data_IF_651250726075
#
_entry.id   IF_651250726075
#
_cell.length_a   1.000
_cell.length_b   1.000
_cell.length_c   1.000
_cell.angle_alpha   90.00
_cell.angle_beta   90.00
_cell.angle_gamma   90.00
#
_symmetry.space_group_name_H-M   'P 1'
#
loop_
_entity.id
_entity.type
_entity.pdbx_description
1 polymer ?
#
# COMPACT_ATOMS: atom_id res chain seq x y z
N UNK A 1 -27.35 -31.86 39.02
CA UNK A 1 -28.07 -30.87 37.08
C UNK A 1 -29.46 -30.50 37.18
N UNK A 2 -29.53 -29.53 36.40
CA UNK A 2 -30.91 -28.71 36.26
C UNK A 2 -31.80 -30.14 35.13
N UNK A 3 -32.73 -30.33 35.28
CA UNK A 3 -33.73 -31.09 34.57
C UNK A 3 -34.11 -30.55 33.36
N UNK A 4 -33.98 -31.06 32.17
CA UNK A 4 -34.19 -29.77 30.92
C UNK A 4 -35.69 -31.25 30.01
N UNK A 5 -37.29 -30.05 30.02
CA UNK A 5 -37.85 -30.79 29.26
C UNK A 5 -37.63 -30.44 27.77
N UNK A 6 -38.46 -31.76 27.07
CA UNK A 6 -38.40 -31.76 25.73
C UNK A 6 -39.56 -31.43 25.31
N UNK A 7 -40.88 -32.50 26.18
CA UNK A 7 -41.88 -32.94 25.90
C UNK A 7 -43.16 -31.59 25.41
N UNK A 8 -44.13 -31.62 24.89
CA UNK A 8 -45.17 -30.57 24.46
C UNK A 8 -45.43 -30.11 25.51
N UNK A 9 -46.39 -31.31 26.77
CA UNK A 9 -46.98 -30.70 27.61
C UNK A 9 -45.96 -31.10 28.77
N UNK A 10 -45.07 -31.32 29.09
CA UNK A 10 -44.13 -32.05 30.18
C UNK A 10 -44.49 -32.75 30.42
N UNK A 11 -44.87 -34.00 29.77
CA UNK A 11 -44.94 -35.31 30.40
C UNK A 11 -43.72 -36.15 30.60
N UNK A 12 -42.93 -35.83 29.95
CA UNK A 12 -41.56 -36.09 30.28
C UNK A 12 -40.97 -35.78 31.90
N UNK A 13 -41.11 -34.68 32.42
CA UNK A 13 -40.80 -34.22 33.76
C UNK A 13 -41.98 -34.55 34.73
N UNK A 14 -43.39 -35.24 34.43
CA UNK A 14 -44.17 -35.67 35.05
C UNK A 14 -43.76 -37.68 35.19
N UNK A 15 -43.55 -37.85 33.90
CA UNK A 15 -42.97 -39.41 34.14
C UNK A 15 -41.90 -39.26 35.18
N UNK A 16 -40.51 -38.33 34.73
CA UNK A 16 -39.22 -38.55 35.92
C UNK A 16 -39.50 -37.99 36.96
N UNK A 17 -40.42 -36.92 37.82
CA UNK A 17 -40.93 -37.31 39.01
C UNK A 17 -41.30 -38.72 39.06
N UNK A 18 -42.03 -39.53 38.95
CA UNK A 18 -42.53 -41.13 39.05
C UNK A 18 -41.22 -42.28 39.29
N UNK A 19 -40.73 -42.14 37.74
CA UNK A 19 -39.54 -43.07 37.65
C UNK A 19 -37.94 -42.49 37.66
N UNK A 20 -37.73 -41.21 37.83
CA UNK A 20 -36.04 -40.54 38.27
C UNK A 20 -35.56 -41.54 38.81
N UNK A 21 -36.17 -42.21 39.95
CA UNK A 21 -35.53 -43.16 40.82
C UNK A 21 -34.71 -44.37 40.41
N UNK A 22 -35.05 -44.80 39.14
CA UNK A 22 -34.97 -45.86 38.00
C UNK A 22 -33.55 -45.78 37.45
N UNK A 23 -33.04 -46.60 37.58
CA UNK A 23 -31.63 -46.55 36.60
C UNK A 23 -31.49 -47.56 35.39
N UNK A 24 -31.63 -46.69 34.27
CA UNK A 24 -31.21 -47.18 33.55
C UNK A 24 -32.42 -48.30 33.12
N UNK A 25 -33.76 -47.26 33.52
CA UNK A 25 -34.71 -48.16 32.49
C UNK A 25 -35.10 -47.89 31.23
N UNK A 26 -36.62 -48.95 30.85
CA UNK A 26 -37.27 -49.30 29.48
C UNK A 26 -37.90 -48.63 29.06
N UNK A 27 -38.21 -48.19 28.12
CA UNK A 27 -39.44 -47.41 27.55
C UNK A 27 -39.88 -48.17 26.31
N UNK A 28 -41.15 -47.62 25.80
CA UNK A 28 -41.70 -48.26 24.16
C UNK A 28 -42.22 -47.00 23.74
N UNK A 29 -41.92 -46.25 22.77
CA UNK A 29 -42.45 -44.95 22.15
C UNK A 29 -43.28 -45.31 20.68
N UNK A 30 -44.45 -45.35 21.01
CA UNK A 30 -44.75 -45.26 19.56
C UNK A 30 -45.74 -44.22 18.89
N UNK A 31 -45.09 -44.25 17.66
CA UNK A 31 -45.46 -42.55 16.99
C UNK A 31 -43.72 -41.69 17.56
N UNK A 32 -42.45 -42.05 17.44
CA UNK A 32 -41.67 -41.81 18.51
C UNK A 32 -41.36 -40.01 17.67
N UNK A 33 -41.66 -40.11 16.18
CA UNK A 33 -41.32 -39.08 16.07
C UNK A 33 -39.91 -38.06 15.65
N UNK A 34 -39.91 -37.22 15.91
CA UNK A 34 -38.48 -36.14 16.57
C UNK A 34 -38.12 -36.73 17.60
N UNK A 35 -36.69 -36.69 17.76
CA UNK A 35 -35.97 -37.83 18.91
C UNK A 35 -35.77 -36.22 19.97
N UNK A 36 -35.72 -34.90 19.35
CA UNK A 36 -35.15 -33.88 19.83
C UNK A 36 -36.02 -32.90 20.14
N UNK A 37 -37.00 -32.76 19.52
CA UNK A 37 -38.15 -31.82 19.66
C UNK A 37 -39.65 -32.41 19.99
N UNK A 38 -40.27 -31.80 21.06
CA UNK A 38 -41.61 -32.74 21.68
C UNK A 38 -41.20 -33.92 22.23
N UNK A 39 -40.14 -34.58 22.66
CA UNK A 39 -39.83 -36.25 22.66
C UNK A 39 -39.96 -36.10 24.34
N UNK A 40 -41.02 -37.06 24.80
CA UNK A 40 -41.28 -37.55 25.90
C UNK A 40 -40.12 -38.71 25.99
N UNK A 41 -39.38 -39.04 25.58
CA UNK A 41 -38.20 -40.18 25.82
C UNK A 41 -36.70 -39.90 25.70
N UNK A 42 -36.70 -38.43 25.76
CA UNK A 42 -35.37 -38.23 25.12
C UNK A 42 -34.80 -37.55 26.83
N UNK A 43 -35.56 -37.22 27.41
CA UNK A 43 -35.06 -37.23 28.70
C UNK A 43 -34.70 -38.30 29.35
N UNK A 44 -35.25 -39.23 29.44
CA UNK A 44 -34.88 -40.49 30.03
C UNK A 44 -33.34 -41.31 29.14
N UNK A 45 -33.60 -41.01 28.31
CA UNK A 45 -32.54 -41.26 27.35
C UNK A 45 -31.04 -40.62 27.69
N UNK A 46 -31.09 -39.16 27.83
CA UNK A 46 -30.11 -38.29 28.43
C UNK A 46 -29.60 -38.74 29.50
N UNK A 47 -30.38 -39.62 30.39
CA UNK A 47 -30.32 -40.33 31.71
C UNK A 47 -29.52 -41.93 31.78
N UNK A 48 -29.34 -42.36 30.09
CA UNK A 48 -28.92 -43.74 30.45
C UNK A 48 -30.15 -45.38 30.11
N UNK A 49 -31.43 -44.41 30.04
CA UNK A 49 -32.28 -45.32 30.07
C UNK A 49 -32.18 -45.35 28.15
N UNK A 50 -32.69 -46.79 27.67
CA UNK A 50 -33.16 -46.80 26.53
C UNK A 50 -34.24 -47.83 26.09
N UNK A 51 -34.49 -47.96 25.16
CA UNK A 51 -36.36 -48.33 24.65
C UNK A 51 -36.26 -49.16 23.26
N UNK A 52 -37.48 -49.09 22.77
CA UNK A 52 -37.96 -49.20 21.57
C UNK A 52 -39.00 -47.84 20.81
N UNK A 53 -38.09 -47.65 20.50
CA UNK A 53 -39.23 -46.40 18.89
C UNK A 53 -39.69 -46.99 17.78
N UNK A 54 -40.88 -46.78 17.73
CA UNK A 54 -41.90 -47.21 16.45
C UNK A 54 -42.30 -45.64 15.46
N UNK A 55 -41.61 -45.76 14.46
CA UNK A 55 -41.89 -44.48 13.28
C UNK A 55 -42.23 -45.29 11.92
N UNK A 56 -42.79 -45.03 11.23
CA UNK A 56 -42.73 -45.43 9.80
C UNK A 56 -42.32 -44.31 9.28
N UNK A 57 -42.55 -42.84 9.31
CA UNK A 57 -42.14 -42.25 8.45
C UNK A 57 -40.31 -42.00 8.36
N UNK A 58 -40.02 -41.86 7.09
CA UNK A 58 -38.49 -42.41 6.84
C UNK A 58 -37.32 -41.74 7.10
N UNK A 59 -38.26 -40.28 7.36
CA UNK A 59 -37.11 -38.96 7.65
C UNK A 59 -37.20 -39.29 9.48
N UNK A 60 -38.21 -39.35 10.26
CA UNK A 60 -38.00 -39.13 11.65
C UNK A 60 -37.34 -40.51 12.00
N UNK A 61 -37.62 -41.57 11.22
CA UNK A 61 -36.52 -43.28 11.35
C UNK A 61 -35.25 -42.65 11.16
N UNK A 62 -34.91 -42.06 10.45
CA UNK A 62 -33.23 -41.46 10.09
C UNK A 62 -32.83 -40.89 11.45
N UNK A 63 -33.51 -39.79 11.81
CA UNK A 63 -33.96 -39.05 12.91
C UNK A 63 -33.03 -40.27 14.17
N UNK A 64 -34.31 -40.77 14.14
CA UNK A 64 -34.46 -41.55 15.74
C UNK A 64 -33.11 -42.47 15.61
N UNK A 65 -32.52 -43.27 14.56
CA UNK A 65 -31.11 -43.96 14.34
C UNK A 65 -30.26 -43.28 14.51
N UNK A 66 -29.86 -41.80 14.10
CA UNK A 66 -28.61 -41.34 14.71
C UNK A 66 -28.89 -41.07 15.52
N UNK A 67 -29.63 -40.00 16.77
CA UNK A 67 -29.68 -39.65 17.94
C UNK A 67 -30.30 -40.64 19.00
N UNK A 68 -30.38 -41.86 18.92
CA UNK A 68 -30.74 -43.10 20.12
C UNK A 68 -30.42 -43.88 19.36
N UNK A 69 -28.50 -44.25 19.07
CA UNK A 69 -27.96 -45.59 18.68
C UNK A 69 -27.74 -46.92 19.97
N UNK A 70 -28.47 -46.32 21.01
CA UNK A 70 -28.66 -47.62 22.12
C UNK A 70 -30.10 -47.97 21.85
N UNK A 71 -30.98 -47.45 21.52
CA UNK A 71 -32.19 -47.93 20.99
C UNK A 71 -32.55 -48.95 20.23
N UNK A 72 -33.50 -49.71 20.33
CA UNK A 72 -34.38 -50.46 19.11
C UNK A 72 -35.08 -49.27 18.42
N UNK A 73 -34.66 -49.07 16.75
CA UNK A 73 -35.67 -47.77 16.49
C UNK A 73 -36.10 -49.04 15.39
N UNK A 74 -37.29 -48.90 15.05
CA UNK A 74 -37.68 -49.72 13.77
C UNK A 74 -38.94 -49.15 12.77
N UNK A 75 -38.75 -49.13 11.28
CA UNK A 75 -39.44 -48.36 10.81
C UNK A 75 -40.62 -49.34 10.29
N UNK A 76 -41.67 -49.07 11.53
CA UNK A 76 -43.15 -49.68 10.99
C UNK A 76 -43.84 -49.14 12.29
N UNK A 77 -45.45 -49.66 11.99
CA UNK A 77 -46.59 -49.33 12.37
C UNK A 77 -46.57 -50.65 13.57
N UNK A 78 -47.24 -49.89 14.90
CA UNK A 78 -48.20 -50.75 15.45
C UNK A 78 -49.62 -51.28 15.60
N UNK A 79 -50.26 -52.31 14.90
CA UNK A 79 -51.39 -52.54 14.83
C UNK A 79 -52.05 -53.13 15.56
N UNK A 80 -53.48 -53.83 15.52
CA UNK A 80 -53.88 -55.09 15.82
C UNK A 80 -53.59 -56.29 15.37
N UNK A 81 -53.14 -55.88 14.43
CA UNK A 81 -52.56 -57.68 13.91
C UNK A 81 -51.59 -57.34 12.37
N UNK A 82 -50.66 -58.31 12.09
CA UNK A 82 -49.33 -57.51 11.37
C UNK A 82 -50.46 -57.55 10.07
N UNK A 83 -49.81 -56.79 9.06
CA UNK A 83 -50.94 -56.46 7.82
C UNK A 83 -49.72 -55.33 7.00
N UNK A 84 -50.33 -54.87 6.07
CA UNK A 84 -49.58 -53.50 5.02
C UNK A 84 -50.74 -52.85 5.10
N UNK A 85 -50.48 -51.51 6.10
CA UNK A 85 -51.42 -50.42 6.16
C UNK A 85 -50.77 -49.40 4.98
N UNK A 86 -52.10 -48.48 4.46
CA UNK A 86 -52.00 -47.30 4.03
C UNK A 86 -51.59 -46.30 5.16
N UNK A 87 -50.60 -45.63 4.66
CA UNK A 87 -50.04 -44.39 5.80
C UNK A 87 -49.65 -43.09 5.09
N UNK A 88 -50.84 -42.24 5.72
CA UNK A 88 -50.43 -40.50 5.28
C UNK A 88 -49.58 -40.13 5.95
N UNK A 89 -48.58 -40.15 5.11
CA UNK A 89 -47.88 -38.72 5.96
C UNK A 89 -47.61 -37.69 5.14
N UNK A 90 -47.53 -36.87 6.58
CA UNK A 90 -47.55 -35.13 6.80
C UNK A 90 -46.31 -34.54 6.86
N UNK A 91 -44.85 -34.37 6.11
CA UNK A 91 -43.81 -34.13 5.99
C UNK A 91 -43.25 -33.37 6.89
N UNK A 92 -42.82 -33.19 7.67
CA UNK A 92 -41.86 -32.31 8.96
C UNK A 92 -42.95 -31.98 9.77
N UNK A 93 -43.86 -33.16 10.03
CA UNK A 93 -45.18 -32.75 11.09
C UNK A 93 -45.30 -34.18 11.87
N UNK A 94 -45.60 -33.69 13.51
CA UNK A 94 -46.11 -34.99 14.07
C UNK A 94 -47.54 -35.53 13.82
N UNK A 95 -48.11 -35.44 12.57
CA UNK A 95 -50.01 -35.53 12.37
C UNK A 95 -50.02 -36.70 11.50
N UNK A 96 -48.75 -37.20 10.90
CA UNK A 96 -48.86 -38.37 9.89
C UNK A 96 -50.17 -39.51 10.85
N UNK A 97 -50.69 -40.40 10.11
CA UNK A 97 -52.06 -41.09 10.22
C UNK A 97 -52.29 -42.35 9.09
N UNK A 98 -52.66 -43.14 9.98
CA UNK A 98 -53.33 -44.38 9.00
C UNK A 98 -54.12 -44.39 8.85
N UNK A 99 -55.48 -43.43 9.31
CA UNK A 99 -56.86 -43.40 9.36
C UNK A 99 -56.95 -42.09 7.98
N UNK A 100 -57.43 -42.76 7.14
CA UNK A 100 -58.35 -41.64 5.97
C UNK A 100 -58.92 -40.90 6.47
N UNK A 101 -59.69 -40.87 7.00
CA UNK A 101 -60.68 -39.36 7.30
C UNK A 101 -60.18 -38.35 8.21
N UNK A 102 -59.05 -38.96 9.00
CA UNK A 102 -58.18 -37.88 9.73
C UNK A 102 -56.87 -37.04 8.62
N UNK A 103 -56.71 -38.18 7.46
CA UNK A 103 -55.91 -37.71 6.65
C UNK A 103 -56.62 -36.97 5.44
N UNK A 104 -57.78 -37.33 5.20
CA UNK A 104 -58.86 -36.10 4.45
C UNK A 104 -58.88 -34.86 4.96
N UNK A 105 -59.52 -34.71 6.85
CA UNK A 105 -59.32 -33.39 7.06
C UNK A 105 -58.46 -32.80 7.38
N UNK A 106 -56.79 -33.16 7.17
CA UNK A 106 -55.43 -32.42 6.93
C UNK A 106 -55.45 -31.96 5.81
N UNK A 107 -55.65 -32.90 5.17
CA UNK A 107 -55.80 -31.92 3.16
C UNK A 107 -57.06 -31.06 3.21
N UNK A 108 -57.48 -31.31 3.61
CA UNK A 108 -59.11 -30.53 3.31
C UNK A 108 -58.07 -28.66 3.75
N UNK A 109 -57.97 -28.94 5.21
CA UNK A 109 -57.14 -27.94 5.83
C UNK A 109 -55.84 -27.26 5.66
N UNK A 110 -55.29 -28.25 4.25
CA UNK A 110 -53.95 -27.07 3.29
C UNK A 110 -52.99 -27.81 3.73
N UNK A 111 -52.99 -28.89 4.26
CA UNK A 111 -51.48 -30.05 4.92
C UNK A 111 -51.46 -30.80 3.52
N UNK A 112 -50.29 -31.05 3.02
CA UNK A 112 -49.73 -31.39 2.02
C UNK A 112 -49.40 -33.31 2.38
N UNK A 113 -50.11 -34.39 2.19
CA UNK A 113 -50.46 -35.25 2.34
C UNK A 113 -49.98 -36.25 0.95
N UNK A 114 -49.15 -37.30 1.40
CA UNK A 114 -48.51 -38.09 0.32
C UNK A 114 -48.65 -39.35 1.08
N UNK A 115 -49.16 -40.56 0.62
CA UNK A 115 -49.82 -42.10 0.60
C UNK A 115 -48.34 -42.95 0.35
N UNK A 116 -48.17 -43.76 1.43
CA UNK A 116 -46.72 -45.23 1.25
C UNK A 116 -47.61 -45.93 1.87
N UNK A 117 -46.99 -47.12 1.61
CA UNK A 117 -47.34 -48.58 2.35
C UNK A 117 -46.60 -48.72 3.42
N UNK A 118 -46.60 -48.99 4.22
CA UNK A 118 -45.53 -49.72 5.63
C UNK A 118 -46.43 -50.63 6.07
N UNK A 119 -45.44 -51.34 6.69
CA UNK A 119 -45.19 -52.29 7.27
C UNK A 119 -45.81 -52.66 8.81
N UNK A 120 -46.77 -53.01 9.47
CA UNK A 120 -47.41 -52.81 10.89
C UNK A 120 -47.55 -54.08 11.33
N UNK A 121 -47.37 -54.10 12.76
CA UNK A 121 -47.14 -55.33 13.73
C UNK A 121 -47.97 -55.21 15.00
N UNK A 122 -48.16 -56.25 15.66
CA UNK A 122 -49.22 -56.12 16.68
C UNK A 122 -47.90 -55.94 17.94
N UNK A 123 -48.53 -55.11 18.90
CA UNK A 123 -47.37 -54.45 19.91
C UNK A 123 -46.57 -55.86 20.60
N UNK A 124 -47.10 -56.66 20.72
CA UNK A 124 -47.25 -57.85 21.10
C UNK A 124 -46.20 -58.91 20.68
N UNK A 125 -46.05 -58.15 19.08
CA UNK A 125 -44.71 -59.30 18.52
C UNK A 125 -43.54 -58.51 18.82
N UNK A 126 -43.94 -57.44 18.32
CA UNK A 126 -42.73 -56.09 18.66
C UNK A 126 -42.02 -56.91 19.72
N UNK A 127 -42.93 -56.64 21.09
CA UNK A 127 -42.35 -57.04 22.69
C UNK A 127 -41.57 -58.36 22.30
N UNK A 128 -42.32 -59.31 21.66
CA UNK A 128 -41.69 -60.17 21.84
C UNK A 128 -40.29 -60.98 21.28
N UNK A 129 -39.98 -59.68 20.24
CA UNK A 129 -38.67 -59.69 19.38
C UNK A 129 -37.49 -58.94 20.12
N UNK A 130 -37.92 -58.04 20.92
CA UNK A 130 -37.09 -56.94 21.08
C UNK A 130 -36.91 -56.76 22.84
N UNK A 131 -38.34 -57.13 23.51
CA UNK A 131 -37.79 -57.25 24.78
C UNK A 131 -38.63 -58.44 25.53
N UNK A 132 -38.29 -59.41 25.09
CA UNK A 132 -38.71 -60.23 25.97
C UNK A 132 -38.78 -61.33 26.81
N UNK A 133 -37.94 -60.37 28.25
CA UNK A 133 -37.97 -60.17 29.49
C UNK A 133 -39.46 -59.27 30.06
N UNK A 134 -39.83 -58.29 28.61
CA UNK A 134 -40.84 -57.78 29.85
C UNK A 134 -41.21 -56.64 30.32
N UNK A 135 -39.79 -56.13 30.90
CA UNK A 135 -39.97 -55.11 31.72
C UNK A 135 -40.16 -54.11 31.17
N UNK A 136 -41.20 -53.13 31.46
CA UNK A 136 -41.53 -52.05 30.80
C UNK A 136 -41.77 -50.70 31.77
N UNK A 137 -41.14 -49.94 31.98
CA UNK A 137 -41.42 -48.66 32.80
C UNK A 137 -42.33 -47.90 32.61
N UNK A 138 -42.62 -47.57 31.03
CA UNK A 138 -43.67 -47.07 30.52
C UNK A 138 -43.84 -47.27 28.86
N UNK A 139 -44.63 -46.77 28.54
CA UNK A 139 -45.45 -46.93 26.85
C UNK A 139 -46.29 -45.47 26.77
N UNK A 140 -45.83 -44.66 25.88
CA UNK A 140 -46.46 -44.03 24.90
C UNK A 140 -47.09 -44.19 23.75
N UNK A 141 -48.21 -43.66 23.57
CA UNK A 141 -48.75 -44.41 22.44
C UNK A 141 -49.37 -42.66 21.45
N UNK A 142 -48.83 -42.57 20.79
CA UNK A 142 -49.53 -41.29 19.90
C UNK A 142 -49.48 -41.33 18.42
N UNK A 143 -50.39 -41.74 17.79
CA UNK A 143 -50.48 -42.08 16.45
C UNK A 143 -51.42 -41.57 15.43
N UNK A 144 -52.10 -40.58 16.10
CA UNK A 144 -52.71 -39.85 15.25
C UNK A 144 -54.31 -40.52 15.29
N UNK A 145 -54.77 -41.17 16.18
CA UNK A 145 -55.87 -41.61 15.60
C UNK A 145 -56.36 -43.42 15.64
N UNK A 146 -54.94 -44.14 15.78
CA UNK A 146 -54.81 -45.41 15.74
C UNK A 146 -54.85 -45.89 17.14
N UNK A 147 -54.81 -45.40 18.17
CA UNK A 147 -54.17 -45.61 19.60
C UNK A 147 -55.11 -47.32 20.16
N UNK A 148 -56.09 -47.35 19.53
CA UNK A 148 -56.97 -48.22 19.85
C UNK A 148 -56.83 -49.27 19.06
N UNK A 149 -56.33 -49.85 18.57
CA UNK A 149 -56.02 -50.36 17.39
C UNK A 149 -54.21 -50.84 17.98
N UNK A 150 -53.54 -49.91 18.38
CA UNK A 150 -52.04 -50.10 18.90
C UNK A 150 -52.44 -51.06 20.17
N UNK A 151 -53.66 -50.22 21.20
CA UNK A 151 -53.79 -50.79 22.32
C UNK A 151 -54.56 -52.16 22.18
N UNK A 152 -55.07 -52.31 20.89
CA UNK A 152 -55.65 -54.05 20.63
C UNK A 152 -54.48 -55.06 20.29
N UNK A 153 -53.40 -54.73 19.81
CA UNK A 153 -52.31 -55.24 19.06
C UNK A 153 -51.33 -55.39 20.62
N UNK A 154 -51.53 -54.81 21.72
CA UNK A 154 -51.00 -55.49 23.32
C UNK A 154 -50.86 -56.84 23.69
N UNK A 155 -49.93 -57.67 24.39
CA UNK A 155 -50.24 -58.35 25.27
C UNK A 155 -50.33 -57.96 26.50
N UNK A 156 -51.11 -56.91 27.55
CA UNK A 156 -50.41 -56.59 29.00
C UNK A 156 -50.60 -57.61 30.00
N UNK A 157 -51.06 -58.91 29.85
CA UNK A 157 -50.60 -60.27 30.38
C UNK A 157 -48.76 -60.53 30.91
N UNK A 158 -48.47 -60.04 29.65
CA UNK A 158 -47.03 -60.19 29.44
C UNK A 158 -46.20 -59.71 29.58
N UNK A 159 -46.62 -58.53 28.52
CA UNK A 159 -45.74 -56.92 28.66
C UNK A 159 -46.44 -56.16 29.52
N UNK A 160 -46.19 -55.62 30.43
CA UNK A 160 -46.64 -54.88 31.57
C UNK A 160 -45.85 -53.81 31.97
N UNK A 161 -46.12 -52.47 30.84
CA UNK A 161 -45.64 -51.37 31.06
C UNK A 161 -46.65 -50.95 32.69
N UNK A 162 -45.69 -49.83 33.56
CA UNK A 162 -45.97 -49.73 35.09
C UNK A 162 -46.76 -48.51 34.75
N UNK A 163 -46.45 -47.59 33.85
CA UNK A 163 -47.02 -46.57 33.21
C UNK A 163 -47.68 -46.32 31.84
N UNK A 164 -48.92 -46.34 31.45
CA UNK A 164 -49.17 -46.23 30.20
C UNK A 164 -49.54 -44.99 29.41
N UNK A 165 -49.18 -44.20 28.66
CA UNK A 165 -49.48 -42.92 28.45
C UNK A 165 -49.75 -42.81 26.70
N UNK A 166 -51.31 -42.53 26.78
CA UNK A 166 -51.76 -42.35 25.51
C UNK A 166 -52.26 -41.35 24.80
N UNK A 167 -52.30 -40.41 23.83
CA UNK A 167 -52.57 -39.46 23.34
C UNK A 167 -54.64 -39.37 23.64
N UNK A 168 -55.34 -38.46 23.61
CA UNK A 168 -56.82 -39.14 23.99
C UNK A 168 -57.39 -37.69 23.41
N UNK A 169 -56.91 -36.89 22.81
CA UNK A 169 -57.79 -36.04 21.70
C UNK A 169 -57.75 -35.94 20.35
N UNK A 170 -58.76 -35.91 19.45
CA UNK A 170 -58.82 -35.67 17.94
C UNK A 170 -57.45 -35.08 17.60
N UNK A 171 -57.03 -34.90 16.71
CA UNK A 171 -56.04 -34.25 16.24
C UNK A 171 -55.96 -32.68 16.07
N UNK A 172 -55.17 -32.12 16.63
CA UNK A 172 -55.41 -30.40 17.10
C UNK A 172 -56.48 -30.05 17.23
N UNK A 173 -57.01 -30.99 17.91
CA UNK A 173 -58.40 -30.44 18.42
C UNK A 173 -58.30 -30.56 20.33
N UNK A 174 -59.59 -29.94 21.37
CA UNK A 174 -59.62 -30.29 22.73
C UNK A 174 -60.10 -31.30 22.90
N UNK A 175 -61.17 -32.06 21.91
CA UNK A 175 -62.49 -32.91 21.72
C UNK A 175 -61.49 -34.55 22.22
N UNK A 176 -62.08 -34.68 23.18
CA UNK A 176 -61.55 -35.72 23.72
C UNK A 176 -62.13 -37.41 23.04
N UNK A 177 -60.94 -38.16 22.96
CA UNK A 177 -61.02 -39.33 21.96
C UNK A 177 -60.95 -40.78 22.52
N UNK A 178 -61.05 -40.51 23.88
CA UNK A 178 -60.23 -41.94 24.67
C UNK A 178 -61.56 -43.18 24.88
N UNK A 179 -62.67 -42.78 24.84
CA UNK A 179 -63.93 -43.58 25.11
C UNK A 179 -64.27 -45.25 23.88
N UNK A 180 -63.55 -44.82 23.40
CA UNK A 180 -63.68 -46.41 22.86
C UNK A 180 -62.49 -47.34 22.94
N UNK A 181 -61.47 -46.85 23.20
CA UNK A 181 -59.77 -47.49 23.73
C UNK A 181 -59.33 -47.95 24.77
N UNK A 182 -60.45 -47.05 25.99
CA UNK A 182 -59.75 -46.86 27.43
C UNK A 182 -60.60 -48.12 28.36
N UNK A 183 -61.59 -48.68 27.75
CA UNK A 183 -62.36 -49.92 28.05
C UNK A 183 -60.65 -51.28 28.04
N UNK A 184 -60.35 -51.12 27.25
CA UNK A 184 -58.94 -52.34 26.33
C UNK A 184 -58.13 -52.05 27.71
N UNK A 185 -57.81 -50.59 27.80
CA UNK A 185 -56.66 -50.75 29.34
C UNK A 185 -57.50 -50.87 30.80
N UNK A 186 -58.52 -50.57 31.20
CA UNK A 186 -59.15 -50.73 32.09
C UNK A 186 -59.54 -52.29 32.50
N UNK A 187 -59.82 -52.85 31.39
CA UNK A 187 -59.89 -54.54 31.48
C UNK A 187 -59.00 -55.11 32.03
N UNK A 188 -57.78 -54.61 31.36
CA UNK A 188 -56.49 -55.27 31.61
C UNK A 188 -55.81 -54.68 33.18
N UNK A 189 -56.29 -54.33 33.98
CA UNK A 189 -56.10 -53.77 35.41
C UNK A 189 -55.21 -52.48 34.88
N UNK A 190 -55.25 -51.62 34.42
CA UNK A 190 -54.71 -50.15 34.09
C UNK A 190 -55.89 -49.16 35.12
N UNK A 191 -55.25 -48.15 35.98
CA UNK A 191 -56.17 -47.72 36.31
C UNK A 191 -55.90 -46.44 36.00
N UNK A 192 -56.94 -45.53 35.37
CA UNK A 192 -56.68 -43.59 34.97
C UNK A 192 -55.84 -42.75 36.31
N UNK A 193 -54.98 -42.32 35.95
CA UNK A 193 -54.62 -41.14 37.32
C UNK A 193 -54.18 -39.69 36.76
N UNK A 194 -54.17 -39.42 35.43
CA UNK A 194 -53.93 -37.99 35.33
C UNK A 194 -54.57 -38.03 34.28
N UNK A 195 -55.08 -37.01 33.28
CA UNK A 195 -54.83 -36.17 32.43
C UNK A 195 -54.39 -34.90 32.20
N UNK A 196 -53.33 -33.97 31.34
CA UNK A 196 -52.97 -33.31 30.50
C UNK A 196 -53.09 -32.30 29.81
N UNK A 197 -54.19 -32.43 29.47
CA UNK A 197 -54.95 -32.35 28.33
C UNK A 197 -54.84 -32.35 26.92
N UNK A 198 -53.47 -33.21 27.03
CA UNK A 198 -54.04 -33.87 25.43
C UNK A 198 -53.37 -35.48 25.63
N UNK A 199 -52.50 -36.09 26.78
CA UNK A 199 -52.74 -37.25 27.06
C UNK A 199 -53.21 -37.89 28.21
N UNK A 200 -53.76 -38.86 28.44
CA UNK A 200 -54.23 -39.87 29.56
C UNK A 200 -53.15 -40.66 30.14
N UNK A 201 -53.09 -40.68 31.57
CA UNK A 201 -51.88 -41.35 31.92
C UNK A 201 -52.66 -42.73 32.65
N UNK A 202 -51.82 -43.66 32.68
CA UNK A 202 -52.68 -44.74 33.75
C UNK A 202 -51.29 -45.56 34.28
N UNK A 203 -51.87 -46.46 35.45
CA UNK A 203 -51.01 -47.34 36.08
C UNK A 203 -51.68 -48.52 36.47
N UNK A 204 -50.47 -49.58 36.16
CA UNK A 204 -51.09 -51.08 36.44
C UNK A 204 -51.58 -51.03 37.62
N UNK A 205 -52.27 -51.56 38.13
CA UNK A 205 -52.99 -51.95 39.54
C UNK A 205 -51.91 -52.34 40.45
N UNK A 206 -50.72 -52.89 39.84
CA UNK A 206 -49.94 -53.45 40.79
C UNK A 206 -48.60 -52.21 41.59
N UNK A 207 -48.96 -51.44 40.62
CA UNK A 207 -47.92 -50.27 40.69
C UNK A 207 -48.66 -48.59 41.43
N UNK A 208 -49.88 -48.26 41.79
CA UNK A 208 -50.81 -47.46 42.06
C UNK A 208 -50.10 -47.32 43.29
N UNK A 209 -50.49 -48.30 44.31
CA UNK A 209 -49.43 -47.67 45.68
C UNK A 209 -47.87 -47.07 45.82
N UNK A 210 -47.60 -47.57 44.63
CA UNK A 210 -45.72 -46.98 44.71
C UNK A 210 -46.24 -45.78 44.08
N UNK A 211 -46.57 -45.53 42.95
CA UNK A 211 -46.41 -44.67 41.89
C UNK A 211 -47.24 -43.53 41.83
N UNK A 212 -48.74 -43.86 42.34
CA UNK A 212 -50.08 -43.17 41.77
C UNK A 212 -50.30 -41.39 43.04
N UNK A 213 -48.90 -41.53 44.19
CA UNK A 213 -48.89 -40.18 44.52
C UNK A 213 -48.74 -39.01 43.70
N UNK A 214 -47.52 -39.51 42.97
CA UNK A 214 -46.53 -38.40 42.10
C UNK A 214 -47.56 -37.83 41.02
N UNK A 215 -48.89 -38.55 40.68
CA UNK A 215 -49.67 -38.25 39.78
C UNK A 215 -51.15 -37.44 40.36
N UNK A 216 -50.99 -36.72 41.33
CA UNK A 216 -51.71 -35.72 41.79
C UNK A 216 -51.74 -34.52 41.92
N UNK A 217 -51.15 -34.03 41.14
CA UNK A 217 -50.70 -32.43 40.64
C UNK A 217 -49.75 -32.70 39.23
N UNK A 218 -50.12 -31.88 38.36
CA UNK A 218 -49.19 -30.91 37.70
C UNK A 218 -48.09 -31.17 38.08
N UNK A 219 -46.77 -31.42 36.72
CA UNK A 219 -45.29 -30.37 36.70
C UNK A 219 -45.45 -29.26 37.26
N UNK A 220 -44.61 -28.42 38.33
CA UNK A 220 -44.63 -27.01 38.64
C UNK A 220 -42.84 -26.95 39.34
N UNK A 221 -43.04 -26.23 39.89
CA UNK A 221 -41.53 -25.46 40.29
C UNK A 221 -41.03 -26.14 41.07
N UNK A 222 -41.25 -27.29 42.04
CA UNK A 222 -41.03 -27.93 42.93
C UNK A 222 -40.18 -29.30 42.11
N UNK A 223 -40.43 -29.18 40.75
CA UNK A 223 -39.59 -30.52 39.88
C UNK A 223 -38.36 -30.47 39.32
N UNK A 224 -37.76 -29.34 39.33
CA UNK A 224 -36.19 -28.94 38.98
C UNK A 224 -36.10 -28.94 37.24
N UNK A 225 -36.99 -28.46 36.49
CA UNK A 225 -36.58 -28.35 35.15
C UNK A 225 -36.66 -26.97 34.73
N UNK A 226 -36.00 -26.82 33.52
CA UNK A 226 -36.24 -25.67 32.69
C UNK A 226 -37.15 -25.52 31.65
N UNK A 227 -37.95 -24.59 31.38
CA UNK A 227 -38.87 -24.89 30.65
C UNK A 227 -38.09 -23.66 29.18
N UNK A 228 -38.96 -24.01 28.22
CA UNK A 228 -38.25 -23.92 26.78
C UNK A 228 -38.55 -21.65 27.08
N UNK A 229 -39.07 -21.30 27.61
CA UNK A 229 -39.31 -20.21 27.85
C UNK A 229 -37.85 -19.41 28.88
N UNK A 230 -37.06 -20.32 29.41
CA UNK A 230 -35.61 -19.78 29.90
C UNK A 230 -34.97 -19.74 29.22
N UNK A 231 -34.71 -21.07 27.68
CA UNK A 231 -33.83 -20.83 26.74
C UNK A 231 -34.16 -19.78 25.63
N UNK A 232 -35.40 -19.68 25.18
CA UNK A 232 -35.75 -18.74 24.60
C UNK A 232 -35.32 -17.10 25.13
N UNK A 233 -35.25 -16.95 26.37
CA UNK A 233 -35.18 -15.66 27.22
C UNK A 233 -33.19 -15.63 26.84
N UNK A 234 -32.40 -17.10 27.08
CA UNK A 234 -31.10 -17.30 26.84
C UNK A 234 -31.01 -16.77 25.64
N UNK A 235 -31.59 -17.70 24.44
CA UNK A 235 -31.27 -16.98 22.91
C UNK A 235 -31.38 -15.91 22.69
N UNK A 236 -32.35 -14.89 23.14
CA UNK A 236 -32.80 -13.59 22.94
C UNK A 236 -31.78 -12.64 23.51
N UNK A 237 -31.33 -13.02 24.53
CA UNK A 237 -29.42 -12.29 24.87
C UNK A 237 -28.82 -12.61 24.27
N UNK A 238 -28.35 -13.98 23.60
CA UNK A 238 -27.18 -14.28 22.95
C UNK A 238 -27.48 -13.51 21.98
N UNK A 239 -28.57 -13.28 21.14
CA UNK A 239 -28.72 -12.76 19.68
C UNK A 239 -28.82 -11.50 19.79
N UNK A 240 -29.11 -10.52 21.07
CA UNK A 240 -28.86 -9.11 21.28
C UNK A 240 -27.44 -9.26 21.86
N UNK A 241 -26.42 -9.69 22.50
CA UNK A 241 -25.06 -9.70 22.53
C UNK A 241 -24.57 -9.98 21.21
N UNK A 242 -24.91 -11.17 20.08
CA UNK A 242 -24.22 -10.93 18.92
C UNK A 242 -24.48 -9.72 17.89
N UNK A 243 -26.06 -9.04 18.14
CA UNK A 243 -25.99 -8.02 17.28
C UNK A 243 -25.17 -6.96 18.12
N UNK A 244 -25.06 -6.21 18.84
CA UNK A 244 -23.84 -5.79 19.69
C UNK A 244 -22.39 -5.81 19.01
N UNK A 245 -22.01 -7.13 19.14
CA UNK A 245 -20.77 -7.51 18.75
C UNK A 245 -20.67 -7.52 16.90
N UNK A 246 -21.48 -7.33 16.48
CA UNK A 246 -21.99 -7.18 15.30
C UNK A 246 -21.80 -5.74 14.88
N UNK A 247 -22.64 -5.01 15.22
CA UNK A 247 -22.54 -3.43 15.02
C UNK A 247 -21.34 -2.46 15.88
N UNK A 248 -20.37 -3.29 16.19
CA UNK A 248 -19.02 -2.56 17.09
C UNK A 248 -17.77 -3.33 15.91
N UNK A 249 -18.38 -4.24 15.61
CA UNK A 249 -17.32 -4.48 14.13
C UNK A 249 -17.47 -3.77 12.94
N UNK A 250 -18.52 -3.52 12.85
CA UNK A 250 -19.01 -2.60 11.73
C UNK A 250 -18.41 -1.05 11.90
N UNK A 251 -18.44 -0.62 13.06
CA UNK A 251 -17.61 0.53 13.38
C UNK A 251 -16.07 0.36 13.46
N UNK A 252 -15.62 -0.41 14.16
CA UNK A 252 -14.53 -0.90 13.64
C UNK A 252 -13.72 -1.00 12.29
N UNK A 253 -14.79 -2.00 11.24
CA UNK A 253 -14.27 -1.77 10.43
C UNK A 253 -14.54 -0.43 9.21
N UNK A 254 -15.65 0.13 9.68
CA UNK A 254 -15.55 1.53 9.15
C UNK A 254 -14.23 2.37 9.47
N UNK A 255 -13.66 2.13 10.82
CA UNK A 255 -12.51 3.33 11.52
C UNK A 255 -11.54 3.04 10.58
N UNK A 256 -11.04 1.65 10.34
CA UNK A 256 -9.46 0.98 9.27
C UNK A 256 -10.44 1.21 8.09
N UNK A 257 -11.57 1.51 7.74
CA UNK A 257 -11.59 1.82 6.31
C UNK A 257 -10.82 2.91 5.81
N UNK A 258 -11.08 3.97 6.87
CA UNK A 258 -11.62 5.52 7.30
C UNK A 258 -9.80 5.64 6.97
N UNK A 259 -9.08 5.00 8.24
CA UNK A 259 -7.56 5.14 8.17
C UNK A 259 -6.85 5.09 6.80
N UNK A 260 -7.32 3.74 6.50
CA UNK A 260 -6.57 3.26 5.32
C UNK A 260 -6.70 4.27 4.03
N UNK A 261 -8.15 4.83 3.93
CA UNK A 261 -8.39 5.72 2.38
C UNK A 261 -7.77 7.11 2.82
N UNK A 262 -7.21 7.49 4.17
CA UNK A 262 -6.42 8.54 4.46
C UNK A 262 -5.43 8.22 3.78
N UNK A 263 -4.30 7.01 4.76
CA UNK A 263 -3.42 6.76 4.31
C UNK A 263 -3.03 6.87 2.74
N UNK A 264 -4.08 6.08 1.90
CA UNK A 264 -3.81 6.12 0.35
C UNK A 264 -3.60 7.15 -0.11
N UNK A 265 -4.45 8.25 0.33
CA UNK A 265 -4.76 9.68 -0.28
C UNK A 265 -3.08 10.12 0.27
N UNK A 266 -2.62 10.22 1.56
CA UNK A 266 -1.26 10.81 1.30
C UNK A 266 -0.39 10.15 0.79
N UNK A 267 -0.13 9.00 0.65
CA UNK A 267 1.00 8.49 -0.51
C UNK A 267 0.79 8.65 -1.85
N UNK A 268 -0.52 8.89 -2.32
CA UNK A 268 -0.92 9.35 -4.11
C UNK A 268 -0.62 11.06 -3.93
N UNK A 269 -0.59 11.77 -2.58
CA UNK A 269 -0.34 12.54 -3.10
C UNK A 269 1.43 13.17 -3.08
N UNK A 270 2.11 12.33 -2.38
CA UNK A 270 3.65 12.59 -2.03
C UNK A 270 4.13 11.73 -3.75
N UNK A 271 3.34 10.92 -4.04
CA UNK A 271 4.22 10.28 -5.11
C UNK A 271 3.81 11.53 -6.38
N UNK A 272 2.31 12.12 -6.38
CA UNK A 272 2.55 13.05 -7.76
C UNK A 272 3.16 14.12 -6.94
N UNK A 273 3.85 14.62 -5.99
CA UNK A 273 4.40 15.52 -5.49
C UNK A 273 5.86 15.34 -6.09
N UNK A 274 6.16 14.15 -5.95
CA UNK A 274 7.92 13.31 -6.62
C UNK A 274 7.63 13.20 -7.52
N UNK A 275 6.57 13.26 -8.70
CA UNK A 275 6.29 13.16 -10.42
C UNK A 275 6.15 14.63 -10.85
N UNK A 276 5.60 15.39 -9.84
CA UNK A 276 6.25 16.91 -10.28
C UNK A 276 7.66 17.66 -10.10
N UNK A 277 8.21 17.43 -9.22
CA UNK A 277 9.54 17.41 -8.84
C UNK A 277 10.54 16.94 -10.19
N UNK A 278 10.59 15.67 -10.04
CA UNK A 278 11.31 15.10 -11.02
C UNK A 278 10.92 15.47 -12.74
N UNK A 279 9.34 15.45 -13.33
CA UNK A 279 9.41 16.20 -14.20
C UNK A 279 10.08 17.78 -14.23
N UNK A 280 9.92 18.30 -13.19
CA UNK A 280 10.93 20.02 -12.87
C UNK A 280 12.30 19.80 -13.26
N UNK A 281 12.85 18.67 -13.01
CA UNK A 281 14.61 18.27 -12.96
C UNK A 281 14.78 18.02 -14.44
N UNK A 282 13.92 17.14 -14.61
CA UNK A 282 14.17 16.57 -16.16
C UNK A 282 13.99 17.85 -17.49
N UNK A 283 12.96 18.82 -16.97
CA UNK A 283 12.78 19.85 -17.85
C UNK A 283 14.15 20.84 -17.51
N UNK A 284 14.31 20.97 -16.67
CA UNK A 284 15.39 21.68 -16.45
C UNK A 284 16.66 21.23 -17.08
N UNK A 285 17.19 19.57 -16.81
CA UNK A 285 18.30 19.30 -17.21
C UNK A 285 18.30 19.06 -19.00
N UNK A 286 16.98 18.68 -19.52
CA UNK A 286 16.85 19.10 -21.15
C UNK A 286 17.18 20.86 -21.63
N UNK A 287 16.72 21.69 -20.73
CA UNK A 287 17.21 23.12 -21.19
C UNK A 287 18.54 23.01 -20.80
N UNK A 288 19.10 22.64 -19.82
CA UNK A 288 20.54 22.74 -19.41
C UNK A 288 21.19 22.06 -21.01
N UNK A 289 21.30 21.04 -21.26
CA UNK A 289 21.47 20.11 -22.58
C UNK A 289 21.45 21.05 -23.60
N UNK A 290 20.33 22.03 -24.00
CA UNK A 290 19.92 22.42 -25.24
C UNK A 290 21.31 23.57 -25.08
N UNK A 291 20.98 24.22 -23.99
CA UNK A 291 21.93 25.74 -23.55
C UNK A 291 23.75 25.12 -24.00
N UNK A 292 23.59 23.70 -23.54
CA UNK A 292 25.08 23.51 -23.68
C UNK A 292 25.70 23.35 -25.03
N UNK A 293 24.68 22.67 -25.97
CA UNK A 293 24.86 22.30 -27.32
C UNK A 293 25.17 23.38 -27.92
N UNK A 294 23.88 24.71 -27.53
CA UNK A 294 24.47 25.80 -28.46
C UNK A 294 25.51 26.72 -28.04
N UNK A 295 26.25 26.14 -26.98
CA UNK A 295 27.74 26.82 -26.18
C UNK A 295 28.78 26.25 -27.04
N UNK A 296 28.27 24.98 -27.44
CA UNK A 296 29.11 23.76 -28.28
C UNK A 296 29.19 24.58 -29.64
N UNK A 297 27.86 24.20 -30.10
CA UNK A 297 28.25 25.13 -31.63
C UNK A 297 28.56 26.55 -31.83
N UNK A 298 28.51 27.45 -30.89
CA UNK A 298 28.77 28.92 -30.97
C UNK A 298 30.43 28.94 -30.70
N UNK A 299 31.18 27.94 -29.91
CA UNK A 299 32.71 27.54 -29.95
C UNK A 299 33.22 27.08 -30.64
N UNK A 300 32.58 26.08 -31.57
CA UNK A 300 33.15 25.48 -32.89
C UNK A 300 33.44 26.65 -33.92
N UNK A 301 31.77 27.06 -34.12
CA UNK A 301 32.00 28.48 -35.31
C UNK A 301 32.74 29.55 -34.77
N UNK A 302 33.80 30.04 -33.75
CA UNK A 302 34.64 30.85 -33.25
C UNK A 302 35.89 30.13 -33.51
N UNK A 303 35.96 28.68 -33.58
CA UNK A 303 37.38 28.13 -34.02
C UNK A 303 37.18 27.96 -35.29
N UNK A 304 36.15 27.70 -36.72
CA UNK A 304 36.32 27.75 -37.90
C UNK A 304 36.64 29.14 -38.13
N UNK A 305 36.02 30.08 -37.50
CA UNK A 305 36.04 31.95 -37.92
C UNK A 305 37.97 31.78 -37.26
N UNK A 306 38.57 31.51 -36.28
CA UNK A 306 39.40 32.09 -35.93
C UNK A 306 40.89 31.17 -37.23
N UNK A 307 40.29 29.55 -37.74
CA UNK A 307 41.12 28.97 -38.55
C UNK A 307 41.25 29.92 -39.65
N UNK A 308 40.25 30.31 -40.33
CA UNK A 308 40.12 31.29 -41.24
C UNK A 308 40.88 32.63 -41.18
N UNK A 309 40.34 32.83 -39.80
CA UNK A 309 41.47 34.39 -39.62
C UNK A 309 43.45 34.31 -39.69
N UNK A 310 43.59 33.02 -39.18
CA UNK A 310 45.26 32.15 -39.34
C UNK A 310 45.16 31.71 -40.21
N UNK A 311 44.44 31.37 -41.65
CA UNK A 311 44.82 30.97 -42.77
C UNK A 311 45.14 32.40 -44.28
N UNK A 312 43.94 33.46 -43.35
CA UNK A 312 44.49 34.64 -44.39
C UNK A 312 45.16 35.36 -44.01
N UNK A 313 45.94 35.31 -42.50
CA UNK A 313 47.18 35.71 -42.12
C UNK A 313 48.49 35.03 -42.76
N UNK A 314 48.35 33.77 -42.79
CA UNK A 314 49.47 33.65 -43.03
C UNK A 314 49.55 33.40 -44.76
N UNK A 315 48.33 33.84 -45.57
CA UNK A 315 48.86 34.43 -46.74
C UNK A 315 49.33 35.62 -47.14
N UNK A 316 48.82 36.65 -46.06
CA UNK A 316 49.40 38.20 -46.27
C UNK A 316 50.81 37.99 -45.37
N UNK A 317 50.96 37.20 -44.61
CA UNK A 317 52.73 37.27 -44.36
C UNK A 317 53.39 36.79 -45.71
N UNK A 318 52.72 35.26 -46.28
CA UNK A 318 53.21 35.37 -47.60
C UNK A 318 53.77 36.25 -48.67
N UNK A 319 52.73 37.12 -48.95
CA UNK A 319 52.84 38.16 -49.59
C UNK A 319 53.47 39.13 -49.19
N UNK A 320 53.60 39.16 -48.11
CA UNK A 320 54.56 40.38 -47.29
C UNK A 320 56.49 40.05 -47.69
N UNK A 321 56.32 38.31 -47.74
CA UNK A 321 57.77 38.08 -47.59
C UNK A 321 58.13 37.96 -49.20
N UNK A 322 57.44 37.45 -49.53
CA UNK A 322 57.60 38.04 -51.12
C UNK A 322 57.83 39.38 -51.49
N UNK A 323 56.97 40.61 -51.13
CA UNK A 323 57.63 41.93 -51.38
C UNK A 323 58.85 42.65 -50.88
N UNK A 324 58.80 41.66 -49.30
CA UNK A 324 60.32 42.49 -49.13
C UNK A 324 61.50 41.22 -49.59
N UNK A 325 61.49 40.16 -50.21
CA UNK A 325 62.22 39.64 -50.83
C UNK A 325 62.71 40.35 -52.20
N UNK A 326 61.26 40.96 -53.37
CA UNK A 326 61.77 41.75 -53.90
C UNK A 326 62.37 42.87 -53.85
N UNK A 327 61.95 43.95 -52.88
CA UNK A 327 62.24 45.02 -52.46
C UNK A 327 63.85 44.72 -51.78
N UNK A 328 64.56 43.65 -51.40
CA UNK A 328 65.50 43.80 -51.15
C UNK A 328 66.67 43.28 -52.69
N UNK A 329 66.11 42.66 -53.23
CA UNK A 329 66.85 42.50 -54.40
C UNK A 329 67.20 43.77 -55.39
N UNK A 330 65.88 44.31 -55.32
CA UNK A 330 66.22 46.01 -56.01
C UNK A 330 67.33 46.60 -55.32
N UNK A 331 67.04 46.61 -54.04
CA UNK A 331 68.14 47.10 -53.03
C UNK A 331 69.61 46.69 -53.85
N UNK A 332 70.16 45.17 -53.50
CA UNK A 332 71.28 45.02 -54.24
C UNK A 332 71.44 45.15 -55.51
N UNK A 333 70.74 44.93 -56.64
CA UNK A 333 70.84 46.27 -57.73
C UNK A 333 71.31 47.66 -57.83
N UNK A 334 70.59 48.71 -56.48
CA UNK A 334 71.26 49.55 -56.28
C UNK A 334 72.82 49.75 -55.61
N UNK A 335 73.24 48.89 -55.26
CA UNK A 335 74.34 48.97 -54.02
C UNK A 335 75.45 48.35 -55.28
N UNK A 336 74.79 47.91 -55.96
CA UNK A 336 75.84 47.29 -57.35
C UNK A 336 76.30 48.52 -58.22
N UNK A 337 75.01 49.61 -58.58
CA UNK A 337 75.36 50.38 -59.87
C UNK A 337 76.27 51.39 -59.13
N UNK A 338 75.40 52.01 -57.38
CA UNK A 338 76.91 52.40 -57.00
C UNK A 338 77.72 52.33 -56.64
N UNK A 339 78.36 50.94 -56.28
CA UNK A 339 79.81 50.49 -56.54
C UNK A 339 80.34 51.12 -58.01
N UNK A 340 79.58 50.54 -58.85
CA UNK A 340 80.64 50.77 -60.55
C UNK A 340 80.64 52.53 -60.47
N UNK A 341 79.82 53.40 -60.35
CA UNK A 341 79.88 54.79 -60.16
C UNK A 341 81.06 55.55 -59.56
N UNK A 342 81.57 54.93 -58.36
CA UNK A 342 82.32 54.92 -57.35
C UNK A 342 83.59 55.00 -58.07
N UNK A 343 83.66 53.58 -58.39
CA UNK A 343 85.16 53.24 -59.25
C UNK A 343 85.43 53.89 -60.36
N UNK A 344 84.32 54.30 -60.87
CA UNK A 344 84.69 55.29 -62.19
C UNK A 344 85.49 57.16 -61.97
N UNK A 345 84.64 57.38 -60.48
CA UNK A 345 85.61 58.80 -60.03
C UNK A 345 86.45 58.58 -59.41
N UNK A 346 86.77 57.34 -59.01
CA UNK A 346 87.99 57.20 -58.16
C UNK A 346 89.46 57.05 -59.49
N UNK A 347 89.03 56.36 -60.71
CA UNK A 347 89.90 56.58 -61.72
C UNK A 347 90.08 57.92 -62.20
N UNK A 348 88.81 58.69 -62.38
CA UNK A 348 89.07 60.41 -62.57
C UNK A 348 89.95 61.04 -61.74
N UNK A 349 89.62 60.92 -60.30
CA UNK A 349 90.65 61.82 -59.50
C UNK A 349 91.89 61.15 -59.41
N UNK A 350 92.38 60.03 -59.85
CA UNK A 350 93.76 59.40 -59.92
C UNK A 350 94.47 60.26 -61.20
N UNK A 351 93.61 60.43 -62.34
CA UNK A 351 94.52 61.53 -63.67
C UNK A 351 94.47 62.73 -63.59
N UNK A 352 93.63 63.04 -62.48
CA UNK A 352 93.19 65.08 -61.85
C UNK A 352 95.20 65.35 -61.02
N UNK A 353 94.71 64.21 -60.23
CA UNK A 353 96.05 64.55 -59.12
C UNK A 353 97.84 64.27 -60.10
N UNK A 354 97.55 63.45 -60.90
CA UNK A 354 98.66 63.42 -61.75
C UNK A 354 99.39 64.33 -62.75
N UNK A 355 98.24 65.35 -63.17
CA UNK A 355 98.21 66.58 -63.94
C UNK A 355 98.23 67.90 -62.72
N UNK A 356 97.92 67.89 -61.84
CA UNK A 356 98.50 68.94 -60.66
C UNK A 356 99.82 68.61 -60.16
N UNK A 357 100.36 67.66 -59.98
CA UNK A 357 101.64 67.11 -59.20
C UNK A 357 102.65 67.83 -60.48
N UNK A 358 102.33 67.13 -62.12
CA UNK A 358 103.68 67.93 -63.24
C UNK A 358 103.58 69.58 -62.91
N UNK A 359 102.44 69.94 -62.35
CA UNK A 359 102.35 71.57 -62.16
C UNK A 359 103.01 72.35 -61.63
N UNK A 360 103.01 71.80 -60.38
CA UNK A 360 103.69 72.36 -58.91
C UNK A 360 104.86 72.14 -59.15
N UNK A 361 105.65 71.16 -59.72
CA UNK A 361 107.32 71.32 -60.08
C UNK A 361 107.94 72.06 -60.87
N UNK A 362 106.68 72.73 -61.91
CA UNK A 362 107.54 73.70 -62.78
C UNK A 362 108.34 75.02 -62.07
N UNK A 363 109.44 75.32 -62.93
CA UNK A 363 110.30 76.46 -62.21
C UNK A 363 109.86 78.00 -61.86
N UNK A 364 108.57 77.64 -62.31
CA UNK A 364 107.93 79.12 -62.26
C UNK A 364 107.13 79.06 -60.98
N UNK A 365 106.76 77.91 -60.33
CA UNK A 365 105.77 78.06 -59.00
C UNK A 365 106.81 78.34 -57.38
N UNK A 366 107.89 78.14 -57.62
CA UNK A 366 109.31 77.89 -56.95
C UNK A 366 109.57 79.53 -55.82
N UNK A 367 109.08 80.64 -57.26
CA UNK A 367 109.82 81.96 -56.77
C UNK A 367 108.77 82.88 -56.49
N UNK A 368 107.79 82.39 -56.12
CA UNK A 368 106.05 83.18 -56.40
C UNK A 368 105.31 83.20 -54.73
N UNK A 369 106.09 82.18 -54.13
CA UNK A 369 105.88 81.64 -52.62
C UNK A 369 105.58 82.92 -51.67
N UNK A 370 106.33 84.14 -51.53
CA UNK A 370 106.41 85.26 -50.48
C UNK A 370 104.88 86.40 -50.60
N UNK A 371 104.39 85.88 -51.94
CA UNK A 371 102.80 86.83 -52.26
C UNK A 371 101.78 86.51 -51.93
N UNK A 372 101.66 85.10 -51.69
CA UNK A 372 100.27 84.63 -51.26
C UNK A 372 99.60 84.33 -49.98
N UNK A 373 99.96 85.61 -49.43
CA UNK A 373 99.52 85.52 -47.79
C UNK A 373 98.37 86.78 -47.67
N UNK A 374 97.00 86.52 -47.73
CA UNK A 374 95.92 87.70 -47.65
C UNK A 374 94.74 87.01 -47.59
N UNK A 375 94.02 86.33 -46.28
CA UNK A 375 92.45 86.45 -46.23
C UNK A 375 91.49 85.31 -46.44
N UNK A 376 90.63 84.92 -45.77
CA UNK A 376 89.22 85.06 -45.44
C UNK A 376 89.41 84.54 -43.69
N UNK A 377 89.16 85.04 -42.93
CA UNK A 377 88.29 84.92 -41.49
C UNK A 377 86.64 85.53 -41.80
N UNK A 378 85.93 84.46 -42.09
CA UNK A 378 84.89 84.93 -41.29
C UNK A 378 84.05 84.26 -41.25
N UNK A 379 82.80 84.39 -40.05
CA UNK A 379 82.22 83.22 -38.78
C UNK A 379 80.97 82.78 -38.80
N UNK A 380 80.61 82.03 -37.56
CA UNK A 380 79.65 81.66 -36.64
C UNK A 380 79.24 82.74 -35.80
N UNK A 381 77.69 83.06 -36.16
CA UNK A 381 76.86 83.84 -35.66
C UNK A 381 75.29 84.17 -35.77
N UNK A 382 74.43 83.26 -36.53
CA UNK A 382 73.60 83.60 -36.90
C UNK A 382 72.01 82.48 -36.58
N UNK A 383 72.55 81.07 -35.95
CA UNK A 383 71.58 79.99 -35.50
C UNK A 383 70.75 80.21 -34.00
N UNK A 384 71.00 81.32 -32.96
CA UNK A 384 70.71 81.64 -31.75
C UNK A 384 69.62 82.85 -31.33
N UNK A 385 69.65 83.89 -32.70
CA UNK A 385 68.27 84.90 -32.56
C UNK A 385 67.06 84.72 -32.98
N UNK A 386 66.66 83.88 -33.66
CA UNK A 386 65.25 83.64 -34.11
C UNK A 386 64.09 83.06 -33.85
N UNK A 387 64.83 82.48 -32.13
CA UNK A 387 63.76 81.64 -31.06
C UNK A 387 62.81 81.98 -30.07
N UNK A 388 63.69 83.85 -29.73
CA UNK A 388 63.26 84.84 -28.95
C UNK A 388 62.39 85.91 -28.92
N UNK A 389 62.52 86.23 -29.89
CA UNK A 389 61.64 88.39 -30.14
C UNK A 389 60.38 88.06 -30.84
N UNK A 390 59.42 86.88 -31.17
CA UNK A 390 58.32 86.65 -31.64
C UNK A 390 57.18 87.08 -30.97
N UNK A 391 57.51 87.12 -29.60
CA UNK A 391 56.45 87.16 -28.94
C UNK A 391 55.59 88.41 -27.81
N UNK A 392 56.60 89.68 -28.16
CA UNK A 392 56.36 91.02 -27.38
C UNK A 392 56.09 92.03 -28.14
N UNK A 393 55.69 92.34 -29.34
CA UNK A 393 55.89 93.49 -29.82
C UNK A 393 54.53 93.38 -31.00
N UNK A 394 53.36 92.95 -30.38
CA UNK A 394 52.08 93.21 -31.01
C UNK A 394 50.77 93.86 -30.50
N UNK A 395 51.34 93.96 -29.17
CA UNK A 395 50.40 94.89 -28.30
C UNK A 395 51.42 96.18 -27.73
N UNK A 396 50.67 97.12 -28.50
CA UNK A 396 50.86 98.49 -27.90
C UNK A 396 51.71 99.57 -28.85
N UNK A 397 51.63 99.63 -30.13
CA UNK A 397 51.17 100.52 -31.48
C UNK A 397 50.02 101.35 -31.83
N UNK A 398 48.20 101.04 -31.06
CA UNK A 398 47.06 101.44 -30.97
C UNK A 398 47.10 101.50 -30.18
N UNK A 399 46.06 102.94 -29.77
CA UNK A 399 46.65 104.28 -28.94
C UNK A 399 45.67 104.23 -27.17
N UNK A 400 46.08 104.73 -26.77
CA UNK A 400 45.98 104.45 -25.32
C UNK A 400 47.18 104.46 -24.34
N UNK A 401 48.22 104.31 -25.01
CA UNK A 401 49.28 104.07 -24.19
C UNK A 401 50.27 104.99 -23.89
N UNK A 402 48.71 105.61 -22.73
CA UNK A 402 49.69 106.59 -21.44
C UNK A 402 49.44 106.46 -20.22
N UNK A 403 49.28 105.24 -19.61
CA UNK A 403 49.49 105.16 -17.72
C UNK A 403 49.72 103.62 -17.73
N UNK A 404 50.95 102.94 -18.05
CA UNK A 404 51.48 101.99 -17.93
C UNK A 404 52.61 102.05 -17.74
N UNK A 405 53.12 102.60 -16.71
CA UNK A 405 54.86 102.60 -16.09
C UNK A 405 54.05 103.11 -14.14
N UNK A 406 53.61 102.58 -13.46
CA UNK A 406 53.31 102.58 -12.13
C UNK A 406 52.77 102.01 -11.23
N UNK A 407 52.68 100.58 -11.22
CA UNK A 407 52.41 99.80 -10.57
C UNK A 407 52.96 98.39 -10.44
N UNK A 408 54.32 98.47 -10.71
CA UNK A 408 54.96 97.33 -11.01
C UNK A 408 55.86 96.77 -9.65
N UNK A 409 55.51 97.15 -8.38
CA UNK A 409 55.76 97.33 -7.49
C UNK A 409 55.13 96.37 -6.44
N UNK A 410 55.42 95.45 -5.91
CA UNK A 410 54.08 94.71 -4.66
C UNK A 410 52.93 94.44 -5.04
N UNK A 411 52.38 93.64 -5.56
CA UNK A 411 51.21 92.58 -4.38
C UNK A 411 50.85 91.17 -5.96
N UNK A 412 51.30 90.17 -5.55
CA UNK A 412 51.11 88.86 -5.60
C UNK A 412 51.32 88.46 -6.99
N UNK A 413 51.02 87.07 -7.44
CA UNK A 413 51.85 85.91 -7.74
C UNK A 413 51.75 85.57 -9.40
N UNK A 414 53.01 84.09 -9.23
CA UNK A 414 52.67 83.60 -10.14
C UNK A 414 53.96 81.76 -9.77
N UNK A 415 53.49 81.33 -10.35
CA UNK A 415 52.24 80.10 -10.57
C UNK A 415 53.04 78.49 -10.09
N UNK A 416 53.93 78.22 -9.42
CA UNK A 416 54.42 77.10 -9.05
C UNK A 416 53.64 75.95 -8.48
N UNK A 417 52.12 76.32 -8.39
CA UNK A 417 51.62 75.15 -7.84
C UNK A 417 50.65 74.05 -8.75
N UNK A 418 50.70 74.91 -10.66
CA UNK A 418 50.22 73.91 -11.01
C UNK A 418 50.79 72.82 -11.95
N UNK A 419 52.37 73.13 -11.88
CA UNK A 419 53.45 71.87 -12.26
C UNK A 419 53.40 71.05 -11.45
N UNK A 420 53.46 71.34 -9.96
CA UNK A 420 53.47 70.59 -9.12
C UNK A 420 52.69 69.28 -9.07
N UNK A 421 51.71 69.20 -9.94
CA UNK A 421 50.84 68.26 -9.68
C UNK A 421 50.80 67.33 -11.34
N UNK A 422 51.72 67.57 -11.83
CA UNK A 422 52.03 66.59 -13.12
C UNK A 422 53.43 65.39 -13.07
N UNK A 423 54.35 65.45 -11.99
CA UNK A 423 55.43 64.92 -12.14
C UNK A 423 55.61 63.61 -10.91
N UNK A 424 53.97 63.89 -10.37
CA UNK A 424 54.33 63.20 -8.84
C UNK A 424 53.60 61.56 -9.05
N UNK A 425 53.41 61.24 -10.34
CA UNK A 425 53.29 59.70 -11.03
C UNK A 425 53.92 58.70 -11.80
N UNK A 426 55.43 59.42 -12.07
CA UNK A 426 56.14 58.84 -12.38
C UNK A 426 57.34 57.98 -11.45
N UNK A 427 56.79 58.52 -10.15
CA UNK A 427 58.15 57.98 -9.36
C UNK A 427 57.92 56.78 -8.39
N UNK A 428 56.30 56.44 -8.14
CA UNK A 428 56.16 55.53 -6.93
C UNK A 428 55.94 53.58 -7.54
N UNK A 429 56.16 53.71 -8.90
CA UNK A 429 56.24 52.33 -9.81
C UNK A 429 57.44 51.73 -9.57
N UNK A 430 58.33 52.17 -9.30
CA UNK A 430 59.92 51.27 -9.76
C UNK A 430 60.41 50.84 -8.06
N UNK A 431 59.63 50.91 -7.28
CA UNK A 431 60.10 50.00 -5.96
C UNK A 431 59.39 48.76 -5.59
N UNK A 432 58.53 48.43 -6.27
CA UNK A 432 58.49 46.45 -6.05
C UNK A 432 58.35 45.80 -7.15
N UNK A 433 59.44 45.55 -7.28
CA UNK A 433 60.13 44.36 -8.21
C UNK A 433 61.67 43.95 -7.14
N UNK A 434 60.86 43.29 -6.14
CA UNK A 434 62.28 42.61 -5.66
C UNK A 434 61.41 41.86 -4.03
N UNK A 435 61.72 40.11 -3.67
CA UNK A 435 60.69 39.44 -2.83
C UNK A 435 59.24 38.73 -3.46
N UNK A 436 59.42 37.45 -4.48
CA UNK A 436 58.94 36.63 -3.28
C UNK A 436 59.93 35.35 -4.18
N UNK A 437 60.60 34.60 -3.33
CA UNK A 437 61.88 33.10 -3.21
C UNK A 437 60.66 32.24 -3.45
N UNK A 438 61.68 31.36 -4.18
CA UNK A 438 61.47 30.08 -4.26
C UNK A 438 60.53 28.97 -3.40
N UNK A 439 60.00 28.29 -3.66
CA UNK A 439 59.36 27.06 -2.89
C UNK A 439 59.58 25.79 -3.56
N UNK A 440 60.18 25.01 -2.60
CA UNK A 440 60.18 23.54 -3.57
C UNK A 440 58.65 22.51 -3.75
N UNK A 441 58.83 21.81 -3.90
CA UNK A 441 57.12 21.13 -3.82
C UNK A 441 57.02 20.19 -2.31
N UNK A 442 56.61 20.28 -1.40
CA UNK A 442 56.07 19.52 -0.34
C UNK A 442 55.55 18.19 -0.67
N UNK A 443 56.65 17.33 0.70
CA UNK A 443 56.61 16.21 0.77
C UNK A 443 55.76 15.71 1.71
N UNK A 444 55.07 14.27 1.60
CA UNK A 444 53.40 14.07 2.36
C UNK A 444 53.74 13.73 3.84
N UNK A 445 54.92 14.75 4.20
CA UNK A 445 54.62 14.65 5.65
C UNK A 445 54.45 15.50 6.48
N UNK A 446 54.49 17.03 6.10
CA UNK A 446 53.89 17.88 6.64
C UNK A 446 52.15 18.04 6.82
N UNK A 447 51.82 17.30 6.31
CA UNK A 447 49.97 17.36 6.03
C UNK A 447 48.68 17.00 7.23
N UNK A 448 47.84 17.53 7.58
CA UNK A 448 47.36 17.56 8.69
C UNK A 448 46.28 15.68 8.44
N UNK A 449 45.78 15.30 8.87
CA UNK A 449 44.86 14.13 8.75
C UNK A 449 43.50 14.35 7.54
N UNK A 450 43.18 14.58 7.67
CA UNK A 450 42.47 15.74 6.46
C UNK A 450 42.57 16.11 5.20
N UNK A 451 44.10 16.67 5.29
CA UNK A 451 44.40 17.17 4.21
C UNK A 451 45.39 15.75 3.10
N UNK A 452 45.93 14.76 3.97
CA UNK A 452 46.48 13.58 3.42
C UNK A 452 45.01 12.67 2.20
N UNK A 453 43.85 13.20 3.33
CA UNK A 453 42.83 12.41 3.13
C UNK A 453 42.18 12.75 2.02
N UNK A 454 42.33 13.91 1.75
CA UNK A 454 41.91 14.98 0.35
C UNK A 454 42.49 14.81 -0.91
N UNK A 455 44.18 14.60 -0.59
CA UNK A 455 45.60 14.18 -1.48
C UNK A 455 45.24 12.88 -2.25
N UNK A 456 45.07 11.72 -1.20
CA UNK A 456 44.81 10.74 -1.42
C UNK A 456 43.68 10.36 -2.67
N UNK A 457 42.17 11.31 -2.34
CA UNK A 457 41.40 11.40 -3.20
C UNK A 457 41.33 11.71 -4.38
N UNK A 458 42.41 12.69 -4.58
CA UNK A 458 42.65 13.42 -6.18
C UNK A 458 43.27 12.73 -6.74
N UNK A 459 44.29 11.76 -6.35
CA UNK A 459 44.93 11.03 -7.59
C UNK A 459 44.13 9.64 -7.82
N UNK A 460 43.05 8.88 -6.83
CA UNK A 460 42.44 7.78 -7.69
C UNK A 460 40.85 8.01 -7.89
N UNK A 461 40.88 8.72 -8.96
CA UNK A 461 39.36 8.06 -9.41
C UNK A 461 39.50 9.30 -11.21
N UNK A 462 39.57 8.81 -11.57
CA UNK A 462 38.61 8.59 -13.63
C UNK A 462 39.14 7.29 -14.09
N UNK A 463 38.17 6.90 -15.31
CA UNK A 463 37.33 5.63 -14.81
C UNK A 463 37.57 4.91 -16.17
N UNK A 464 37.40 3.57 -15.70
CA UNK A 464 37.26 2.21 -16.73
C UNK A 464 37.25 0.83 -16.24
N UNK A 465 36.14 0.16 -16.21
CA UNK A 465 36.24 -1.08 -15.93
C UNK A 465 34.69 -1.55 -14.72
N UNK A 466 34.01 -1.89 -14.69
CA UNK A 466 33.36 -2.29 -14.78
C UNK A 466 32.29 -3.29 -15.56
N UNK A 467 32.17 -4.01 -16.30
CA UNK A 467 31.80 -4.56 -17.11
C UNK A 467 31.89 -6.36 -16.94
N UNK A 468 30.70 -7.26 -16.49
CA UNK A 468 30.34 -8.55 -16.20
C UNK A 468 30.98 -9.59 -15.49
N UNK A 469 31.43 -9.90 -14.67
CA UNK A 469 30.57 -11.31 -14.37
C UNK A 469 29.91 -11.69 -12.65
#
# INVERSE_FOLDING_TARGET
MTLTSFAQNQEDVMLWRALGHVCNGFYIDVGAADPKMSSVTRLFYDHGWHGINLEPDATFFELLIAARPHDVNLRLAASREAKSLHFHRIDGSGLSTVDADIAARHQAAGWHVTEETIEALPLAEICRQHCPDGLIHFLKIDVEGAEGDVLAGADFQRFRPWIVLVEATLPNSQEESYADWEPMLTSQGYGFVWFDGLNRFYLADEKKHELGAYFRVQPNVFDGFRTPFEFLQRAERAEQELQQARVQAAHELQHVREEAAQETQRVQEQAAATLRDADSTSRQAATAVEQFARLVDAANHRAAAAMQQVEQMAQTLDESTRRAHAALAEQTLRGDDAQRAAHAAQHSARLANEQVAAMLNSTCWRVTAPLRMVRRMQPTKQLAREVFHRGGRFLLGLPGGQRGLRFVRAVAPRPAEWLARRYRVYEQTAVMQQQVAAAAPASETDLSPEEARLYRQLITTDPAIATSA
#
